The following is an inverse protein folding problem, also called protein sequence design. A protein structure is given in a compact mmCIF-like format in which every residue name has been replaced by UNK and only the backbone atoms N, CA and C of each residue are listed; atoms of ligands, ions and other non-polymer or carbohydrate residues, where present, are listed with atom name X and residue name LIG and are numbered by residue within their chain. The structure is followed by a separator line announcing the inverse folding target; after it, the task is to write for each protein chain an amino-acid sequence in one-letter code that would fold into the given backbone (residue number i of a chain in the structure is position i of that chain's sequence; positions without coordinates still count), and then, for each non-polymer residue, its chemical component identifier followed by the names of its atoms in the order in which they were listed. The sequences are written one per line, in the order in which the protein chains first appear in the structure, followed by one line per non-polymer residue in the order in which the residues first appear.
data_IF_978541469961
#
_entry.id   IF_978541469961
#
_cell.length_a   1.000
_cell.length_b   1.000
_cell.length_c   1.000
_cell.angle_alpha   90.00
_cell.angle_beta   90.00
_cell.angle_gamma   90.00
#
_symmetry.space_group_name_H-M   'P 1'
#
loop_
_entity.id
_entity.type
_entity.pdbx_description
1 polymer ?
#
# COMPACT_ATOMS: atom_id res chain seq x y z
N UNK A 1 6.82 3.08 11.84
CA UNK A 1 5.70 2.43 11.47
C UNK A 1 6.20 0.92 10.94
N UNK A 2 6.18 -0.27 11.07
CA UNK A 2 6.36 -1.10 9.93
C UNK A 2 5.41 -1.65 9.83
N UNK A 3 5.24 -1.44 8.38
CA UNK A 3 4.03 -1.77 7.30
C UNK A 3 4.18 -3.40 6.69
N UNK A 4 3.61 -4.09 6.65
CA UNK A 4 2.81 -5.28 6.18
C UNK A 4 3.25 -5.34 5.08
N UNK A 5 2.70 -4.11 4.38
CA UNK A 5 2.43 -4.18 2.74
C UNK A 5 3.26 -4.57 1.89
N UNK A 6 4.56 -4.37 2.07
CA UNK A 6 5.68 -4.92 1.11
C UNK A 6 5.56 -6.37 0.82
N UNK A 7 5.42 -6.90 1.94
CA UNK A 7 5.38 -8.78 2.33
C UNK A 7 4.32 -9.10 1.56
N UNK A 8 3.15 -8.54 2.03
CA UNK A 8 1.28 -8.87 1.03
C UNK A 8 1.76 -8.39 -0.42
N UNK A 9 2.25 -7.28 -0.89
CA UNK A 9 2.35 -7.17 -2.18
C UNK A 9 3.44 -8.13 -3.02
N UNK A 10 4.44 -8.62 -2.66
CA UNK A 10 5.23 -9.76 -2.84
C UNK A 10 4.34 -10.81 -2.58
N UNK A 11 4.02 -11.19 -1.79
CA UNK A 11 2.87 -12.38 -1.81
C UNK A 11 2.40 -12.71 -3.07
N UNK A 12 1.35 -11.13 -3.32
CA UNK A 12 -0.05 -11.50 -4.40
C UNK A 12 0.74 -11.13 -5.73
N UNK A 13 2.58 -11.20 -6.02
CA UNK A 13 3.45 -10.39 -6.99
C UNK A 13 3.00 -9.45 -7.64
N UNK A 14 2.25 -8.41 -6.65
CA UNK A 14 1.99 -7.05 -7.05
C UNK A 14 2.78 -6.15 -7.51
N UNK A 15 3.06 -5.40 -8.10
CA UNK A 15 3.32 -3.79 -8.62
C UNK A 15 2.95 -3.21 -7.63
N UNK A 16 4.19 -1.92 -7.22
CA UNK A 16 3.30 -1.01 -6.34
C UNK A 16 2.03 -0.09 -6.91
N UNK A 17 2.87 -0.10 -8.63
CA UNK A 17 1.91 0.52 -9.26
C UNK A 17 0.33 0.10 -9.70
N UNK A 18 0.57 -1.27 -9.32
CA UNK A 18 -0.77 -2.43 -9.56
C UNK A 18 -2.18 -2.12 -8.49
N UNK A 19 -0.74 -2.34 -7.35
CA UNK A 19 -1.76 -2.05 -5.46
C UNK A 19 -2.13 -0.54 -5.57
N UNK A 20 -1.59 0.34 -6.25
CA UNK A 20 -2.34 1.59 -6.05
C UNK A 20 -3.81 1.78 -7.17
N UNK A 21 -3.01 1.08 -8.15
CA UNK A 21 -4.52 0.65 -8.89
C UNK A 21 -5.62 0.47 -8.57
N UNK A 22 -5.13 -0.54 -8.08
CA UNK A 22 -6.43 -1.38 -7.51
C UNK A 22 -6.97 -0.88 -5.94
N UNK A 23 -6.23 -0.05 -5.48
CA UNK A 23 -6.71 0.71 -3.96
C UNK A 23 -7.29 1.97 -4.51
N UNK A 24 -7.40 2.60 -6.47
CA UNK A 24 -7.57 4.00 -6.43
C UNK A 24 -6.68 5.17 -5.81
N UNK A 25 -5.09 4.68 -5.83
CA UNK A 25 -4.38 5.90 -5.29
C UNK A 25 -3.43 6.18 -5.80
N UNK A 26 -2.31 7.53 -5.40
CA UNK A 26 -1.51 7.38 -6.60
C UNK A 26 -0.33 6.68 -5.91
N UNK A 27 0.77 5.96 -6.84
CA UNK A 27 2.37 5.28 -7.10
C UNK A 27 2.93 5.67 -5.52
N UNK A 28 2.82 7.28 -5.34
CA UNK A 28 3.90 7.65 -4.03
C UNK A 28 2.87 7.02 -2.96
N UNK A 29 1.86 7.16 -3.05
CA UNK A 29 1.07 6.64 -1.87
C UNK A 29 1.37 5.59 -1.57
N UNK A 30 2.15 4.44 -2.31
CA UNK A 30 2.26 3.03 -2.07
C UNK A 30 3.54 3.21 -1.50
N UNK A 31 4.56 3.96 -1.52
CA UNK A 31 6.19 4.27 -1.49
C UNK A 31 5.99 4.60 -0.01
N UNK A 32 5.28 6.17 0.25
CA UNK A 32 5.29 6.13 1.62
C UNK A 32 4.49 5.24 2.62
N UNK A 33 3.50 4.59 2.19
CA UNK A 33 3.10 3.08 3.01
C UNK A 33 4.12 2.61 3.12
N UNK A 34 4.80 1.64 2.18
CA UNK A 34 5.94 0.85 2.49
C UNK A 34 6.95 1.43 3.27
N UNK A 35 7.11 2.78 3.37
CA UNK A 35 8.55 3.73 4.02
C UNK A 35 7.59 4.09 5.08
N UNK A 36 6.88 3.29 5.73
CA UNK A 36 6.11 3.96 6.78
C UNK A 36 6.51 5.37 7.15
N UNK A 37 6.37 6.23 6.41
CA UNK A 37 6.93 7.73 6.34
C UNK A 37 5.24 8.23 6.55
N UNK A 38 4.12 8.08 6.08
CA UNK A 38 2.68 8.17 5.56
C UNK A 38 1.54 7.27 6.67
N UNK A 39 0.93 7.97 7.59
CA UNK A 39 -0.40 7.65 8.27
C UNK A 39 -1.45 7.51 7.01
N UNK A 40 -1.98 6.30 6.68
CA UNK A 40 -2.62 5.85 6.03
C UNK A 40 -4.09 6.18 6.72
N UNK A 41 -4.55 7.08 5.92
CA UNK A 41 -6.71 7.41 6.04
C UNK A 41 -6.97 6.15 6.60
N UNK A 42 -7.98 5.78 7.48
CA UNK A 42 -8.71 4.62 7.83
C UNK A 42 -8.90 4.00 6.41
N UNK A 43 -9.80 4.62 5.69
CA UNK A 43 -9.85 4.32 4.45
C UNK A 43 -8.65 3.35 4.08
N UNK A 44 -8.07 4.16 3.49
CA UNK A 44 -6.94 3.71 2.62
C UNK A 44 -6.11 1.93 3.62
N UNK A 45 -5.61 2.47 4.81
CA UNK A 45 -5.61 1.01 5.62
C UNK A 45 -6.79 0.02 5.27
N UNK A 46 -8.12 0.21 5.11
CA UNK A 46 -8.87 -0.65 5.03
C UNK A 46 -9.09 -1.14 3.72
N UNK A 47 -8.44 -0.75 2.37
CA UNK A 47 -8.80 -0.48 1.09
C UNK A 47 -7.43 -1.46 0.96
N UNK A 48 -6.20 -1.67 1.16
CA UNK A 48 -5.50 -2.50 0.94
C UNK A 48 -5.19 -3.84 2.13
N UNK A 49 -5.86 -3.78 2.84
CA UNK A 49 -6.47 -5.08 3.77
C UNK A 49 -7.41 -5.86 3.18
N UNK A 50 -8.19 -5.51 2.40
CA UNK A 50 -9.17 -6.33 2.02
C UNK A 50 -8.49 -7.24 0.43
#
# INVERSE_FOLDING_TARGET
MKTRIKEYRMRHSLTQERLAEMVGVRRETIIFLEQGKYNPSLRLAHNVAR
#
